data_IF_998776205962
#
_entry.id   IF_998776205962
#
_cell.length_a   1.000
_cell.length_b   1.000
_cell.length_c   1.000
_cell.angle_alpha   90.00
_cell.angle_beta   90.00
_cell.angle_gamma   90.00
#
_symmetry.space_group_name_H-M   'P 1'
#
loop_
_entity.id
_entity.type
_entity.pdbx_description
1 polymer ?
#
# COMPACT_ATOMS: atom_id res chain seq x y z
N UNK A 1 -5.78 -0.12 -25.99
CA UNK A 1 -6.75 0.65 -24.93
C UNK A 1 -5.81 0.79 -23.88
N UNK A 2 -5.42 -0.46 -22.86
CA UNK A 2 -4.90 -0.05 -21.59
C UNK A 2 -3.77 0.92 -21.43
N UNK A 3 -3.11 1.49 -22.24
CA UNK A 3 -1.73 2.37 -22.31
C UNK A 3 -2.90 3.79 -22.98
N UNK A 4 -3.46 3.95 -23.73
CA UNK A 4 -4.18 5.01 -23.58
C UNK A 4 -5.17 5.53 -22.72
N UNK A 5 -5.95 4.83 -22.26
CA UNK A 5 -6.41 5.03 -20.81
C UNK A 5 -5.81 5.46 -19.78
N UNK A 6 -4.34 4.85 -18.97
CA UNK A 6 -3.39 5.54 -18.65
C UNK A 6 -2.68 6.47 -18.85
N UNK A 7 -2.52 6.52 -19.98
CA UNK A 7 -1.82 8.06 -20.82
C UNK A 7 -3.12 9.49 -20.74
N UNK A 8 -3.86 8.77 -20.85
CA UNK A 8 -4.98 9.97 -20.77
C UNK A 8 -5.94 10.26 -19.27
N UNK A 9 -5.13 9.41 -18.23
CA UNK A 9 -5.81 9.49 -16.90
C UNK A 9 -7.59 9.53 -17.14
N UNK A 10 -7.90 8.57 -18.30
CA UNK A 10 -9.31 8.61 -18.54
C UNK A 10 -10.04 6.91 -18.40
N UNK A 11 -11.36 7.09 -18.48
CA UNK A 11 -12.13 5.94 -18.86
C UNK A 11 -12.31 5.74 -20.49
N UNK A 12 -12.10 4.53 -20.79
CA UNK A 12 -11.99 3.89 -22.25
C UNK A 12 -13.10 3.22 -22.13
N UNK A 13 -13.99 2.97 -23.15
CA UNK A 13 -14.83 2.21 -23.49
C UNK A 13 -14.79 1.82 -24.93
N UNK A 14 -14.54 0.20 -25.14
CA UNK A 14 -14.13 -0.01 -26.81
C UNK A 14 -15.23 -0.82 -26.96
N UNK A 15 -16.07 -0.89 -28.13
CA UNK A 15 -16.73 -2.21 -28.77
C UNK A 15 -16.06 -2.43 -30.00
N UNK A 16 -15.65 -3.37 -30.38
CA UNK A 16 -15.54 -3.52 -31.44
C UNK A 16 -16.10 -4.93 -32.47
N UNK A 17 -16.88 -4.66 -33.82
CA UNK A 17 -17.10 -5.02 -34.74
C UNK A 17 -17.09 -6.96 -34.52
N UNK A 18 -18.32 -7.55 -34.72
CA UNK A 18 -18.40 -8.54 -34.08
C UNK A 18 -18.30 -9.60 -35.22
N UNK A 19 -18.79 -11.48 -35.09
CA UNK A 19 -18.66 -12.04 -36.17
C UNK A 19 -19.43 -12.41 -37.17
N UNK A 20 -20.44 -11.35 -36.96
CA UNK A 20 -21.60 -11.40 -37.79
C UNK A 20 -21.58 -10.79 -38.88
N UNK A 21 -20.61 -9.36 -38.47
CA UNK A 21 -20.41 -7.79 -39.54
C UNK A 21 -19.77 -8.24 -40.61
N UNK A 22 -19.20 -9.22 -40.82
CA UNK A 22 -18.27 -9.52 -42.08
C UNK A 22 -18.74 -10.67 -42.70
N UNK A 23 -18.96 -11.22 -44.00
CA UNK A 23 -19.06 -11.95 -44.69
C UNK A 23 -18.39 -12.78 -45.79
N UNK A 24 -17.11 -11.93 -45.66
CA UNK A 24 -15.79 -12.13 -46.57
C UNK A 24 -15.00 -13.12 -45.78
N UNK A 25 -14.10 -12.71 -46.02
CA UNK A 25 -12.47 -13.57 -45.76
C UNK A 25 -11.90 -12.86 -43.91
N UNK A 26 -12.85 -12.16 -43.78
CA UNK A 26 -12.17 -11.15 -42.39
C UNK A 26 -13.64 -11.37 -41.14
N UNK A 27 -12.70 -12.46 -40.00
CA UNK A 27 -13.48 -12.43 -38.98
C UNK A 27 -13.55 -11.27 -37.59
N UNK A 28 -14.76 -10.71 -37.78
CA UNK A 28 -14.10 -10.09 -36.32
C UNK A 28 -14.29 -10.82 -35.10
N UNK A 29 -13.60 -10.01 -33.63
CA UNK A 29 -13.77 -10.56 -32.96
C UNK A 29 -14.92 -10.66 -31.71
N UNK A 30 -15.66 -9.42 -32.06
CA UNK A 30 -16.80 -8.89 -31.28
C UNK A 30 -15.79 -8.35 -29.77
N UNK A 31 -14.45 -8.09 -29.48
CA UNK A 31 -14.37 -7.18 -28.23
C UNK A 31 -15.12 -6.45 -27.81
N UNK A 32 -15.22 -6.32 -26.64
CA UNK A 32 -15.77 -5.13 -25.65
C UNK A 32 -14.60 -5.48 -24.43
N UNK A 33 -14.47 -3.94 -23.84
CA UNK A 33 -13.57 -3.47 -22.67
C UNK A 33 -13.99 -2.67 -22.24
N UNK A 34 -13.80 -2.40 -21.08
CA UNK A 34 -13.84 -1.15 -20.03
C UNK A 34 -12.87 -0.99 -19.40
N UNK A 35 -11.73 0.18 -19.10
CA UNK A 35 -11.00 0.33 -18.57
C UNK A 35 -10.83 1.84 -18.15
N UNK A 36 -9.90 2.00 -17.19
CA UNK A 36 -10.43 3.48 -15.74
C UNK A 36 -8.52 3.25 -15.49
N UNK A 37 -7.98 3.99 -16.20
CA UNK A 37 -6.70 4.82 -15.93
C UNK A 37 -5.96 3.86 -16.01
N UNK A 38 -5.54 3.00 -16.69
CA UNK A 38 -4.82 1.59 -17.21
C UNK A 38 -4.92 0.46 -16.43
N UNK A 39 -6.45 0.29 -15.47
CA UNK A 39 -6.96 -0.76 -14.81
C UNK A 39 -8.28 -1.50 -15.69
N UNK A 40 -8.25 -2.43 -15.88
CA UNK A 40 -9.45 -2.98 -16.54
C UNK A 40 -10.68 -3.24 -15.62
N UNK A 41 -11.48 -2.62 -15.77
CA UNK A 41 -12.79 -3.31 -15.13
C UNK A 41 -13.89 -4.42 -15.84
N UNK A 42 -14.02 -4.56 -16.82
CA UNK A 42 -14.56 -5.13 -17.57
C UNK A 42 -14.29 -5.85 -19.25
N UNK A 43 -14.02 -6.86 -19.12
CA UNK A 43 -14.18 -7.70 -20.66
C UNK A 43 -15.07 -8.37 -21.05
N UNK A 44 -15.71 -8.51 -22.21
CA UNK A 44 -16.72 -9.16 -23.13
C UNK A 44 -16.25 -10.66 -23.47
N UNK A 45 -17.05 -11.51 -23.79
CA UNK A 45 -16.28 -12.70 -24.66
C UNK A 45 -16.59 -12.79 -25.67
N UNK A 46 -15.24 -13.15 -26.27
CA UNK A 46 -15.32 -12.36 -27.70
C UNK A 46 -15.63 -14.13 -28.58
N UNK A 47 -15.98 -13.59 -29.89
CA UNK A 47 -16.56 -14.38 -30.67
C UNK A 47 -18.07 -15.04 -30.49
N UNK A 48 -18.79 -14.16 -30.05
CA UNK A 48 -20.06 -14.27 -29.88
C UNK A 48 -21.03 -14.57 -31.01
N UNK A 49 -22.20 -15.00 -31.34
CA UNK A 49 -22.85 -14.89 -32.50
C UNK A 49 -24.11 -14.05 -32.00
N UNK A 50 -24.27 -13.87 -30.51
CA UNK A 50 -25.83 -13.43 -30.29
C UNK A 50 -25.18 -11.98 -29.48
N UNK A 51 -25.82 -11.22 -29.27
CA UNK A 51 -25.70 -10.08 -28.99
C UNK A 51 -25.51 -10.15 -27.38
N UNK A 52 -24.28 -9.39 -27.29
CA UNK A 52 -23.76 -9.28 -25.96
C UNK A 52 -23.00 -8.06 -25.20
N UNK A 53 -23.73 -7.89 -23.55
CA UNK A 53 -23.82 -6.65 -23.11
C UNK A 53 -22.68 -6.43 -22.01
N UNK A 54 -21.22 -5.83 -21.58
CA UNK A 54 -20.19 -5.58 -21.40
C UNK A 54 -20.47 -4.33 -20.33
N UNK A 55 -21.09 -4.71 -18.80
CA UNK A 55 -21.37 -3.38 -18.05
C UNK A 55 -20.08 -3.29 -16.87
N UNK A 56 -19.60 -1.95 -16.30
CA UNK A 56 -18.33 -1.55 -15.56
C UNK A 56 -19.12 -0.32 -14.94
N UNK A 57 -18.47 0.03 -13.66
CA UNK A 57 -18.53 0.99 -13.19
C UNK A 57 -17.14 1.85 -12.92
N UNK A 58 -17.51 3.12 -13.86
CA UNK A 58 -16.41 4.28 -14.26
C UNK A 58 -16.54 5.34 -12.81
N UNK A 59 -15.68 4.97 -11.78
CA UNK A 59 -15.35 6.48 -10.92
C UNK A 59 -14.67 7.59 -11.37
N UNK A 60 -15.43 8.66 -11.98
CA UNK A 60 -15.66 9.56 -12.52
C UNK A 60 -14.74 10.71 -11.58
N UNK A 61 -15.30 10.98 -10.69
CA UNK A 61 -14.43 11.90 -9.11
C UNK A 61 -13.08 11.45 -8.93
N UNK A 62 -12.91 10.09 -9.38
CA UNK A 62 -11.47 9.23 -9.08
C UNK A 62 -10.53 10.18 -10.31
N UNK A 63 -10.82 9.97 -11.69
CA UNK A 63 -10.30 10.06 -12.79
C UNK A 63 -10.24 11.90 -12.65
N UNK A 64 -10.92 12.30 -12.45
CA UNK A 64 -10.62 13.70 -12.25
C UNK A 64 -9.53 14.24 -11.23
N UNK A 65 -9.69 13.69 -10.10
CA UNK A 65 -8.65 13.75 -9.02
C UNK A 65 -7.38 13.19 -9.33
N UNK A 66 -7.59 12.37 -9.73
CA UNK A 66 -6.38 12.08 -10.44
C UNK A 66 -5.50 12.71 -11.59
N UNK A 67 -6.30 13.84 -12.45
CA UNK A 67 -5.88 14.61 -13.27
C UNK A 67 -5.57 15.75 -12.55
N UNK A 68 -5.85 16.31 -11.60
CA UNK A 68 -5.84 17.55 -11.10
C UNK A 68 -4.79 17.62 -9.87
N UNK A 69 -4.13 16.06 -9.60
CA UNK A 69 -2.98 15.80 -9.12
C UNK A 69 -1.43 15.91 -10.07
N UNK A 70 -2.23 15.74 -11.67
CA UNK A 70 -0.91 15.53 -12.22
C UNK A 70 -0.36 17.00 -13.51
N UNK A 71 0.50 17.63 -13.09
CA UNK A 71 1.51 18.42 -13.36
C UNK A 71 1.07 18.83 -14.86
N UNK A 72 1.19 17.45 -15.45
CA UNK A 72 1.41 17.92 -17.30
C UNK A 72 0.23 17.94 -18.04
N UNK A 73 -1.05 17.79 -17.12
CA UNK A 73 -2.35 18.34 -17.25
C UNK A 73 -2.90 19.88 -17.11
N UNK A 74 -1.92 20.30 -18.23
CA UNK A 74 -2.74 21.43 -18.97
C UNK A 74 -4.12 21.55 -18.78
N UNK A 75 -4.87 22.81 -18.78
CA UNK A 75 -6.25 23.13 -19.20
C UNK A 75 -5.22 24.27 -20.24
N UNK A 76 -5.15 23.41 -21.77
CA UNK A 76 -5.38 24.16 -22.25
C UNK A 76 -6.66 25.11 -22.63
N UNK A 77 -6.78 26.53 -23.01
CA UNK A 77 -7.67 26.87 -23.70
C UNK A 77 -8.64 26.08 -24.51
N UNK A 78 -9.37 25.36 -24.46
CA UNK A 78 -10.51 24.95 -25.73
C UNK A 78 -11.10 25.63 -26.12
N UNK A 79 -11.25 25.82 -28.01
CA UNK A 79 -11.93 26.60 -28.42
C UNK A 79 -13.15 26.26 -28.20
N UNK A 80 -14.41 27.33 -28.14
CA UNK A 80 -15.69 27.05 -27.70
C UNK A 80 -16.46 26.10 -28.20
N UNK A 81 -16.74 25.07 -27.55
CA UNK A 81 -17.79 23.92 -27.65
C UNK A 81 -18.93 23.75 -27.32
N UNK A 82 -19.91 23.14 -28.49
CA UNK A 82 -21.30 22.89 -27.82
C UNK A 82 -21.60 22.16 -26.97
N UNK A 83 -21.48 22.47 -25.66
CA UNK A 83 -22.03 21.95 -24.41
C UNK A 83 -23.74 21.33 -24.52
N UNK A 84 -23.77 20.40 -24.74
CA UNK A 84 -25.18 19.64 -24.11
C UNK A 84 -25.05 18.91 -22.61
N UNK A 85 -25.93 19.48 -22.11
CA UNK A 85 -26.52 19.20 -20.30
C UNK A 85 -27.45 18.40 -20.75
N UNK A 86 -27.36 17.05 -19.83
CA UNK A 86 -28.19 15.51 -19.66
C UNK A 86 -28.20 15.39 -18.53
N UNK A 87 -29.47 15.50 -17.56
CA UNK A 87 -29.70 14.78 -16.42
C UNK A 87 -29.94 13.23 -16.42
N UNK A 88 -29.09 12.51 -16.16
CA UNK A 88 -29.47 10.98 -15.40
C UNK A 88 -30.00 10.97 -13.97
N UNK A 89 -31.15 10.43 -13.80
CA UNK A 89 -31.00 9.99 -12.63
C UNK A 89 -30.56 9.19 -11.73
N UNK A 90 -29.99 9.83 -10.62
CA UNK A 90 -29.20 8.59 -9.47
C UNK A 90 -30.12 7.39 -9.43
N UNK A 91 -29.14 6.46 -10.01
CA UNK A 91 -29.76 5.28 -9.44
C UNK A 91 -29.21 4.61 -8.31
N UNK A 92 -30.20 3.67 -7.26
CA UNK A 92 -29.72 2.62 -6.37
C UNK A 92 -29.19 1.57 -6.81
N UNK A 93 -28.37 0.93 -8.20
CA UNK A 93 -28.00 0.03 -7.80
C UNK A 93 -26.82 -0.16 -7.38
N UNK A 94 -26.75 -1.68 -7.00
CA UNK A 94 -25.15 -2.09 -6.07
C UNK A 94 -24.13 -1.81 -7.20
N UNK A 95 -22.97 -1.07 -6.74
CA UNK A 95 -22.27 -0.88 -7.69
C UNK A 95 -21.12 -2.36 -7.52
N UNK A 96 -20.73 -2.37 -8.88
CA UNK A 96 -20.27 -3.47 -9.06
C UNK A 96 -18.77 -3.95 -9.23
N UNK A 97 -17.82 -2.28 -8.95
CA UNK A 97 -17.02 -2.41 -8.66
C UNK A 97 -16.16 -2.74 -7.65
N UNK A 98 -15.31 -3.68 -7.30
CA UNK A 98 -14.70 -4.02 -6.25
C UNK A 98 -13.56 -3.11 -5.83
N UNK A 99 -13.16 -2.66 -4.51
CA UNK A 99 -12.27 -1.96 -3.73
C UNK A 99 -11.52 -3.12 -3.30
N UNK A 100 -10.10 -2.94 -3.46
CA UNK A 100 -9.12 -3.77 -2.96
C UNK A 100 -9.30 -3.31 -0.91
N UNK A 101 -9.38 -3.88 -0.16
CA UNK A 101 -9.43 -4.16 1.20
C UNK A 101 -8.33 -3.57 1.86
N UNK A 102 -7.17 -4.27 1.03
CA UNK A 102 -5.76 -3.41 1.72
C UNK A 102 -5.13 -2.85 0.42
N UNK A 103 -5.09 -1.45 -0.23
CA UNK A 103 -4.52 -1.27 -1.70
C UNK A 103 -3.18 -1.03 -1.36
N UNK A 104 -2.83 -0.86 -0.09
CA UNK A 104 -0.59 -0.91 -0.08
C UNK A 104 -0.49 -2.38 -0.34
N UNK A 105 -1.03 -3.13 0.39
CA UNK A 105 -0.31 -4.52 -0.11
C UNK A 105 -0.93 -5.70 -1.02
N UNK A 106 0.41 -5.83 -1.28
CA UNK A 106 0.07 -6.72 -2.43
C UNK A 106 -0.86 -8.15 -2.37
N UNK A 107 -1.77 -8.36 -2.78
CA UNK A 107 -2.63 -9.16 -2.84
C UNK A 107 -1.56 -10.78 -2.69
N UNK A 108 -1.04 -10.72 -4.31
CA UNK A 108 -0.22 -11.80 -4.01
C UNK A 108 0.56 -12.44 -3.28
N UNK A 109 1.19 -13.29 -2.13
CA UNK A 109 2.54 -13.40 -1.38
C UNK A 109 3.12 -13.52 -1.73
N UNK A 110 4.09 -13.56 -2.94
CA UNK A 110 5.36 -13.65 -3.30
C UNK A 110 5.92 -12.07 -3.64
N UNK A 111 5.02 -11.42 -3.85
CA UNK A 111 5.16 -9.98 -4.23
C UNK A 111 4.92 -9.31 -3.06
N UNK A 112 4.25 -9.59 -1.94
CA UNK A 112 3.73 -9.30 -0.62
C UNK A 112 5.23 -9.44 0.07
N UNK A 113 5.63 -10.61 0.01
CA UNK A 113 7.10 -10.82 0.72
C UNK A 113 8.23 -10.33 0.28
N UNK A 114 8.22 -10.19 -1.37
CA UNK A 114 10.05 -9.09 -1.69
C UNK A 114 9.31 -8.25 -1.25
N UNK A 115 8.47 -7.07 -1.26
CA UNK A 115 8.43 -6.03 -0.95
C UNK A 115 8.15 -5.48 0.75
N UNK A 116 7.81 -6.30 1.49
CA UNK A 116 8.51 -6.88 2.74
C UNK A 116 9.83 -7.01 3.37
N UNK A 117 10.96 -7.32 2.54
CA UNK A 117 11.75 -7.78 2.56
C UNK A 117 13.17 -6.87 2.42
N UNK A 118 12.41 -6.21 0.96
CA UNK A 118 13.08 -4.69 0.57
C UNK A 118 12.85 -3.61 1.29
N UNK A 119 11.46 -3.43 1.82
CA UNK A 119 11.36 -2.45 3.03
C UNK A 119 12.10 -2.92 4.04
N UNK A 120 12.64 -3.79 4.49
CA UNK A 120 13.10 -3.82 5.64
C UNK A 120 14.82 -3.92 5.57
N UNK A 121 15.08 -4.19 4.40
CA UNK A 121 16.67 -4.23 3.77
C UNK A 121 16.72 -2.27 3.93
N UNK A 122 15.94 -1.89 3.27
CA UNK A 122 16.08 0.05 2.96
C UNK A 122 16.65 0.47 4.41
N UNK A 123 15.76 -0.15 5.36
CA UNK A 123 15.90 0.50 6.80
C UNK A 123 16.98 0.30 7.04
N UNK A 124 17.20 -1.27 7.08
CA UNK A 124 18.54 -1.92 7.87
C UNK A 124 19.80 -1.61 7.58
N UNK A 125 19.73 -1.11 5.70
CA UNK A 125 20.90 -0.60 5.45
C UNK A 125 21.41 1.18 5.87
N UNK A 126 20.29 1.28 5.70
CA UNK A 126 20.11 2.59 6.16
C UNK A 126 20.33 3.03 7.78
N UNK A 127 20.07 2.72 8.66
CA UNK A 127 21.07 2.26 9.78
C UNK A 127 22.17 2.44 9.97
N UNK A 128 22.32 0.97 9.25
CA UNK A 128 23.59 0.74 9.43
C UNK A 128 24.59 1.13 8.67
N UNK A 129 24.53 2.39 7.77
CA UNK A 129 25.02 2.82 7.18
C UNK A 129 25.74 4.69 8.02
N UNK A 130 24.59 5.08 8.94
CA UNK A 130 24.96 5.65 10.03
C UNK A 130 25.29 5.07 11.38
N UNK A 131 25.36 4.11 11.60
CA UNK A 131 26.38 3.43 12.58
C UNK A 131 27.71 3.23 12.09
N UNK A 132 28.00 3.00 10.86
CA UNK A 132 29.17 2.87 9.79
C UNK A 132 29.99 4.31 10.46
N UNK A 133 29.27 5.38 9.72
CA UNK A 133 29.52 6.78 9.86
C UNK A 133 29.93 7.58 11.33
N UNK A 134 28.72 7.26 12.24
CA UNK A 134 28.92 7.26 13.65
C UNK A 134 30.59 6.76 14.19
N UNK A 135 30.71 5.59 14.07
CA UNK A 135 31.69 4.85 14.48
C UNK A 135 30.77 3.86 15.78
N UNK A 136 29.44 4.00 15.92
CA UNK A 136 28.86 3.58 17.06
C UNK A 136 28.56 2.26 17.17
N UNK A 137 29.20 1.63 17.68
CA UNK A 137 28.85 -0.06 17.77
C UNK A 137 27.87 -0.36 19.11
N UNK A 138 26.92 0.20 19.36
CA UNK A 138 25.50 0.20 20.40
C UNK A 138 24.39 0.55 20.39
N UNK A 139 23.37 0.23 20.44
CA UNK A 139 21.91 1.02 20.16
C UNK A 139 21.39 0.58 21.27
N UNK A 140 20.46 1.88 21.89
CA UNK A 140 19.44 1.89 22.67
C UNK A 140 17.96 2.15 22.29
N UNK A 141 17.49 0.75 22.78
CA UNK A 141 16.21 0.85 22.17
C UNK A 141 14.65 0.72 23.29
N UNK A 142 13.65 1.93 23.27
CA UNK A 142 12.46 1.06 23.81
C UNK A 142 11.82 0.26 23.80
N UNK A 143 11.33 -0.97 24.30
CA UNK A 143 10.34 -1.90 23.54
C UNK A 143 9.59 -2.06 24.19
N UNK A 144 8.35 -1.58 23.56
CA UNK A 144 7.17 -1.60 24.57
C UNK A 144 6.06 -3.47 24.15
N UNK A 145 7.02 -4.07 23.50
CA UNK A 145 5.67 -5.15 23.04
C UNK A 145 4.87 -5.44 21.86
N UNK A 146 4.59 -3.94 21.40
CA UNK A 146 3.69 -3.52 20.39
C UNK A 146 4.56 -3.73 18.91
N UNK A 147 3.81 -3.14 17.65
CA UNK A 147 4.26 -3.71 16.42
C UNK A 147 5.36 -2.89 16.01
N UNK A 148 4.91 -1.10 16.52
CA UNK A 148 5.94 -0.57 15.90
C UNK A 148 7.95 -0.93 16.71
N UNK A 149 7.63 -0.48 18.09
CA UNK A 149 8.95 -1.08 18.82
C UNK A 149 9.47 -2.51 17.96
N UNK A 150 8.70 -3.14 17.79
CA UNK A 150 9.39 -4.68 17.76
C UNK A 150 9.71 -4.69 16.32
N UNK A 151 9.19 -3.64 15.07
CA UNK A 151 10.07 -3.25 13.93
C UNK A 151 11.42 -3.12 13.85
N UNK A 152 11.56 -1.59 14.81
CA UNK A 152 12.60 -0.84 14.84
C UNK A 152 13.83 -1.84 15.37
N UNK A 153 13.05 -2.65 16.38
CA UNK A 153 14.17 -3.49 16.79
C UNK A 153 14.96 -4.70 16.18
N UNK A 154 13.96 -5.53 14.85
CA UNK A 154 14.11 -6.32 14.00
C UNK A 154 15.26 -5.60 13.11
N UNK A 155 14.63 -4.29 12.67
CA UNK A 155 15.90 -3.51 12.06
C UNK A 155 16.92 -3.15 12.16
N UNK A 156 17.11 -2.39 13.88
CA UNK A 156 18.60 -2.71 14.60
C UNK A 156 19.23 -3.82 14.00
N UNK A 157 18.99 -4.93 14.95
CA UNK A 157 19.62 -6.47 14.60
C UNK A 157 19.55 -6.33 12.79
N UNK A 158 19.12 -6.71 12.17
CA UNK A 158 19.46 -6.68 10.89
C UNK A 158 20.87 -5.82 10.28
N UNK A 159 21.03 -4.59 11.04
CA UNK A 159 21.75 -3.44 10.57
C UNK A 159 22.98 -4.10 11.39
N UNK A 160 23.08 -4.67 12.79
CA UNK A 160 24.19 -5.83 13.37
C UNK A 160 24.88 -6.20 12.93
N UNK A 161 23.84 -7.26 12.05
CA UNK A 161 24.27 -8.35 11.53
C UNK A 161 24.82 -8.20 9.98
N UNK A 162 24.68 -6.67 8.93
CA UNK A 162 25.18 -6.40 7.90
C UNK A 162 26.37 -5.44 8.47
N UNK A 163 26.77 -5.26 9.77
CA UNK A 163 28.07 -4.99 10.58
C UNK A 163 28.89 -5.54 11.12
N UNK A 164 28.15 -6.76 11.61
CA UNK A 164 29.16 -7.76 12.13
C UNK A 164 29.29 -7.38 13.75
N UNK A 165 28.09 -6.96 14.21
CA UNK A 165 27.75 -5.95 15.40
C UNK A 165 27.17 -7.62 16.30
N UNK A 166 28.11 -7.49 17.29
CA UNK A 166 26.84 -8.87 18.25
C UNK A 166 25.63 -8.37 18.55
N UNK A 167 24.71 -9.51 18.87
CA UNK A 167 23.37 -8.71 19.14
C UNK A 167 23.29 -7.92 20.56
N UNK A 168 24.37 -8.40 21.48
CA UNK A 168 24.58 -7.65 22.92
C UNK A 168 24.86 -6.32 23.01
N UNK A 169 25.15 -6.02 21.81
CA UNK A 169 25.05 -4.22 21.63
C UNK A 169 24.01 -3.54 21.46
N UNK A 170 22.78 -4.41 21.12
CA UNK A 170 21.47 -3.98 21.27
C UNK A 170 20.65 -3.39 22.91
N UNK A 171 20.66 -2.66 23.40
CA UNK A 171 20.59 -2.30 24.86
C UNK A 171 19.00 -2.32 24.50
N UNK A 172 18.15 -3.08 25.14
CA UNK A 172 16.42 -2.90 24.70
C UNK A 172 15.90 -2.89 26.01
N UNK A 173 15.52 -1.84 26.65
CA UNK A 173 15.17 -1.19 27.80
C UNK A 173 13.45 -1.46 27.39
N UNK A 174 12.93 -1.80 28.85
CA UNK A 174 11.27 -1.64 28.80
C UNK A 174 11.19 -1.36 30.16
N UNK A 175 10.05 -0.77 29.67
CA UNK A 175 9.71 0.72 30.82
C UNK A 175 8.13 0.13 31.42
N UNK A 176 7.93 -1.02 32.65
CA UNK A 176 6.74 -0.94 32.77
C UNK A 176 6.07 -0.02 32.98
N UNK A 177 4.72 0.39 33.16
CA UNK A 177 4.11 1.45 33.75
C UNK A 177 2.77 0.86 34.19
N UNK A 178 1.96 1.40 34.26
CA UNK A 178 0.50 1.40 35.03
C UNK A 178 -0.67 1.08 33.75
N UNK A 179 -0.17 1.63 32.43
CA UNK A 179 -0.57 0.87 31.42
C UNK A 179 -0.41 -0.20 30.38
N UNK A 180 0.97 -0.92 31.25
CA UNK A 180 1.56 -1.76 30.53
C UNK A 180 0.37 -3.19 30.65
N UNK A 181 0.60 -4.23 29.50
CA UNK A 181 -0.69 -5.18 30.04
C UNK A 181 0.39 -6.44 30.17
N UNK A 182 0.39 -7.51 30.68
CA UNK A 182 1.20 -8.43 31.06
C UNK A 182 1.15 -8.89 29.61
N UNK A 183 0.50 -9.12 27.99
CA UNK A 183 0.89 -10.29 27.08
C UNK A 183 2.23 -8.87 26.40
N UNK A 184 1.66 -7.47 26.47
CA UNK A 184 2.65 -6.59 25.39
C UNK A 184 4.49 -7.11 26.11
N UNK A 185 4.05 -7.00 27.94
CA UNK A 185 5.46 -6.79 28.83
C UNK A 185 6.43 -8.27 28.61
N UNK A 186 5.82 -9.28 28.57
CA UNK A 186 6.24 -11.12 28.46
C UNK A 186 6.76 -10.94 26.67
N UNK A 187 5.89 -10.26 25.89
CA UNK A 187 6.64 -10.47 24.34
C UNK A 187 7.70 -9.43 24.31
N UNK A 188 7.93 -8.51 24.97
CA UNK A 188 9.26 -8.00 24.91
C UNK A 188 10.38 -8.35 25.61
N UNK A 189 10.08 -9.28 26.53
CA UNK A 189 10.55 -10.49 26.90
C UNK A 189 11.49 -11.10 26.44
N UNK A 190 10.19 -11.91 25.89
CA UNK A 190 10.55 -13.21 24.51
C UNK A 190 11.29 -13.06 23.90
N UNK A 191 10.98 -11.73 23.29
CA UNK A 191 11.53 -11.20 21.65
C UNK A 191 13.16 -10.90 21.67
N UNK A 192 13.56 -10.39 23.10
CA UNK A 192 15.11 -9.78 23.99
C UNK A 192 15.36 -10.72 23.92
N UNK A 193 15.41 -11.87 24.43
CA UNK A 193 15.94 -13.35 25.25
C UNK A 193 16.28 -14.54 24.35
N UNK A 194 14.88 -14.24 23.05
CA UNK A 194 15.51 -15.30 21.94
C UNK A 194 16.46 -14.64 21.04
N UNK A 195 16.58 -13.70 20.88
CA UNK A 195 17.66 -12.83 19.93
C UNK A 195 18.82 -12.05 20.90
N UNK A 196 19.19 -12.68 21.52
CA UNK A 196 20.22 -12.15 22.53
C UNK A 196 20.72 -11.20 23.18
N UNK A 197 20.03 -10.27 22.88
CA UNK A 197 20.38 -8.50 22.95
C UNK A 197 20.57 -8.52 24.53
N UNK A 198 20.91 -7.47 24.76
CA UNK A 198 20.88 -7.23 26.26
C UNK A 198 19.62 -6.77 26.70
N UNK A 199 18.90 -6.97 27.58
CA UNK A 199 17.22 -6.86 28.34
C UNK A 199 17.67 -5.42 29.80
N UNK A 200 17.43 -4.75 29.51
CA UNK A 200 17.29 -3.15 30.91
C UNK A 200 15.78 -3.20 30.88
N UNK A 201 15.46 -3.25 32.31
CA UNK A 201 14.08 -3.27 32.88
C UNK A 201 14.19 -1.92 33.90
N UNK A 202 13.12 -0.44 33.00
CA UNK A 202 13.52 0.60 33.84
C UNK A 202 11.97 0.85 34.42
N UNK A 203 11.50 0.47 36.06
CA UNK A 203 9.85 0.84 35.85
C UNK A 203 9.68 2.57 36.43
N UNK A 204 8.47 2.67 35.68
CA UNK A 204 8.33 3.88 35.38
C UNK A 204 7.23 4.10 37.12
N UNK A 205 6.79 3.26 37.27
CA UNK A 205 5.90 3.74 38.24
C UNK A 205 5.41 4.48 39.25
N UNK A 206 7.08 4.85 39.89
CA UNK A 206 7.60 5.60 40.99
C UNK A 206 7.15 7.27 40.39
N UNK A 207 7.53 7.30 39.18
CA UNK A 207 8.04 8.45 38.64
C UNK A 207 6.66 9.12 38.24
N UNK A 208 6.15 8.34 37.49
CA UNK A 208 4.31 8.71 37.39
C UNK A 208 3.66 8.82 38.85
N UNK A 209 3.53 8.25 39.74
CA UNK A 209 2.81 8.55 40.76
C UNK A 209 3.51 9.47 41.90
N UNK A 210 4.96 10.11 41.36
CA UNK A 210 5.47 11.55 41.66
C UNK A 210 4.85 12.66 41.15
N UNK A 211 4.45 12.36 39.78
CA UNK A 211 4.08 13.31 38.91
C UNK A 211 2.85 13.69 38.70
N UNK A 212 1.84 12.40 39.15
CA UNK A 212 0.61 12.58 39.81
C UNK A 212 0.28 13.52 41.07
N UNK A 213 1.28 13.63 42.43
CA UNK A 213 1.18 14.08 43.19
C UNK A 213 1.57 15.72 43.09
N UNK A 214 1.91 16.48 41.62
CA UNK A 214 2.59 17.87 40.93
C UNK A 214 0.89 18.07 40.59
N UNK A 215 0.15 17.52 40.07
CA UNK A 215 -1.12 17.74 39.53
C UNK A 215 -2.24 18.12 40.13
#
# INVERSE_FOLDING_TARGET
IKMHSAKQISAYVYARSGPLESTTDILFSGATLIYENGSKLAEGKRFQFDNTLTIGDVDVEKLLHDRMKNTSFHTNQLEPVRKIHCSIPATNQPIRRTYAKYPFVPSNPNKRNERANEILTIQSCALARRLKHTGSKKCILGVSGGLDSTLAYLVILKAFDILKIAPQNLIAVTMPGFGTTDRTYQNAKELIRKTGATLREVSIKDACILHYKDI
#
